data_IF_570468127108
#
_entry.id   IF_570468127108
#
_cell.length_a   1.000
_cell.length_b   1.000
_cell.length_c   1.000
_cell.angle_alpha   90.00
_cell.angle_beta   90.00
_cell.angle_gamma   90.00
#
_symmetry.space_group_name_H-M   'P 1'
#
loop_
_entity.id
_entity.type
_entity.pdbx_description
1 polymer ?
#
# COMPACT_ATOMS: atom_id res chain seq x y z
N UNK A 1 11.57 -6.08 -26.21
CA UNK A 1 10.96 -7.07 -25.49
C UNK A 1 11.21 -6.98 -23.66
N UNK A 2 12.13 -7.07 -23.46
CA UNK A 2 12.25 -6.92 -21.64
C UNK A 2 10.95 -5.82 -21.03
N UNK A 3 11.09 -4.89 -22.19
CA UNK A 3 9.96 -3.64 -21.11
C UNK A 3 8.17 -4.26 -21.44
N UNK A 4 8.04 -4.73 -22.40
CA UNK A 4 7.08 -5.53 -22.53
C UNK A 4 6.60 -6.48 -21.24
N UNK A 5 7.68 -7.23 -20.99
CA UNK A 5 7.37 -8.17 -20.20
C UNK A 5 7.86 -7.57 -18.61
N UNK A 6 8.38 -6.51 -18.52
CA UNK A 6 8.61 -5.17 -17.24
C UNK A 6 7.19 -5.12 -17.24
N UNK A 7 6.55 -4.31 -18.15
CA UNK A 7 5.34 -3.27 -18.23
C UNK A 7 3.71 -4.99 -17.99
N UNK A 8 4.02 -6.03 -18.39
CA UNK A 8 2.91 -7.12 -18.16
C UNK A 8 3.19 -7.16 -16.47
N UNK A 9 4.16 -7.83 -16.05
CA UNK A 9 4.96 -8.01 -14.19
C UNK A 9 4.12 -6.47 -14.00
N UNK A 10 4.14 -5.61 -14.03
CA UNK A 10 3.82 -4.38 -13.51
C UNK A 10 2.52 -4.15 -13.37
N UNK A 11 1.61 -4.11 -14.57
CA UNK A 11 -0.16 -4.72 -14.55
C UNK A 11 -0.59 -5.68 -13.89
N UNK A 12 -0.02 -6.49 -13.89
CA UNK A 12 -0.48 -8.24 -12.75
C UNK A 12 -0.42 -7.18 -11.72
N UNK A 13 1.00 -6.75 -11.37
CA UNK A 13 1.17 -6.57 -9.49
C UNK A 13 -0.01 -5.12 -9.40
N UNK A 14 0.00 -4.45 -10.25
CA UNK A 14 -0.87 -3.16 -9.67
C UNK A 14 -2.64 -3.78 -9.39
N UNK A 15 -2.87 -4.67 -10.36
CA UNK A 15 -4.33 -5.07 -9.99
C UNK A 15 -4.32 -5.59 -8.81
N UNK A 16 -3.13 -6.74 -8.72
CA UNK A 16 -3.75 -7.73 -7.41
C UNK A 16 -3.21 -5.90 -6.36
N UNK A 17 -2.32 -5.20 -6.49
CA UNK A 17 -2.63 -3.90 -5.31
C UNK A 17 -3.76 -3.53 -5.04
N UNK A 18 -4.51 -3.37 -6.37
CA UNK A 18 -5.60 -2.72 -6.17
C UNK A 18 -6.72 -3.29 -5.42
N UNK A 19 -6.85 -5.08 -6.08
CA UNK A 19 -7.79 -5.52 -5.33
C UNK A 19 -7.40 -6.19 -3.85
N UNK A 20 -5.93 -5.78 -2.88
CA UNK A 20 -5.90 -5.88 -1.76
C UNK A 20 -6.63 -4.43 -1.29
N UNK A 21 -6.31 -2.84 -1.80
CA UNK A 21 -6.85 -2.44 -1.28
C UNK A 21 -7.87 -1.64 -1.17
N UNK A 22 -9.01 -2.62 -2.17
CA UNK A 22 -10.55 -1.81 -2.53
C UNK A 22 -10.95 -2.63 -1.01
N UNK A 23 -10.61 -4.27 -0.56
CA UNK A 23 -10.58 -4.91 0.00
C UNK A 23 -10.52 -4.56 1.55
N UNK A 24 -9.21 -4.26 1.54
CA UNK A 24 -8.84 -3.47 2.81
C UNK A 24 -9.69 -1.96 3.22
N UNK A 25 -10.25 -1.66 2.94
CA UNK A 25 -11.00 -0.58 2.61
C UNK A 25 -12.43 -0.83 3.29
N UNK A 26 -12.97 -1.78 2.67
CA UNK A 26 -13.86 -2.55 2.91
C UNK A 26 -14.01 -3.00 4.60
N UNK A 27 -12.57 -3.08 5.01
CA UNK A 27 -12.78 -4.49 6.43
C UNK A 27 -12.35 -5.59 6.13
N UNK A 28 -12.38 -5.88 5.01
CA UNK A 28 -12.68 -7.81 4.49
C UNK A 28 -11.18 -8.49 4.15
N UNK A 29 -10.80 -9.34 4.59
CA UNK A 29 -9.78 -10.25 3.75
C UNK A 29 -9.24 -10.19 4.76
N UNK A 30 -7.57 -10.37 4.63
CA UNK A 30 -6.05 -10.31 5.35
C UNK A 30 -5.97 -9.10 5.70
N UNK A 31 -5.55 -8.53 7.16
CA UNK A 31 -5.03 -7.59 7.44
C UNK A 31 -3.47 -7.08 6.75
N UNK A 32 -2.76 -6.85 5.83
CA UNK A 32 -1.71 -6.99 5.51
C UNK A 32 -0.99 -5.79 6.28
N UNK A 33 -0.46 -6.02 7.59
CA UNK A 33 0.07 -4.34 8.43
C UNK A 33 1.16 -5.22 9.05
N UNK A 34 2.09 -4.60 9.61
CA UNK A 34 2.70 -5.07 10.19
C UNK A 34 3.01 -4.82 11.60
N UNK A 35 1.85 -3.99 12.48
CA UNK A 35 1.55 -4.96 13.73
C UNK A 35 0.52 -5.58 13.92
N UNK A 36 0.01 -6.13 12.63
CA UNK A 36 -0.86 -7.36 12.80
C UNK A 36 -0.06 -8.47 12.44
N UNK A 37 1.02 -8.49 11.38
CA UNK A 37 1.58 -9.72 11.14
C UNK A 37 2.29 -10.10 12.18
N UNK A 38 3.06 -9.50 12.61
CA UNK A 38 3.76 -9.55 14.21
C UNK A 38 3.56 -9.97 15.06
N UNK A 39 1.76 -9.42 15.71
CA UNK A 39 1.12 -9.51 16.90
C UNK A 39 0.65 -11.56 16.97
N UNK A 40 0.81 -11.22 18.22
CA UNK A 40 0.29 -12.65 18.76
C UNK A 40 -1.20 -12.99 18.43
N UNK A 41 -1.71 -14.42 19.19
CA UNK A 41 -2.87 -14.58 18.89
C UNK A 41 -4.05 -13.67 19.79
N UNK A 42 -3.60 -13.80 20.62
CA UNK A 42 -3.76 -12.49 22.17
C UNK A 42 -4.42 -11.34 21.46
N UNK A 43 -3.39 -10.72 21.07
CA UNK A 43 -3.08 -9.25 20.43
C UNK A 43 -4.16 -8.92 19.25
N UNK A 44 -4.04 -9.62 18.47
CA UNK A 44 -4.81 -9.53 17.61
C UNK A 44 -6.21 -9.87 17.62
N UNK A 45 -7.05 -10.67 18.71
CA UNK A 45 -8.39 -10.48 19.06
C UNK A 45 -8.52 -9.54 19.81
N UNK A 46 -7.37 -8.56 20.58
CA UNK A 46 -7.72 -7.33 21.49
C UNK A 46 -7.77 -6.01 20.46
N UNK A 47 -6.94 -6.06 19.40
CA UNK A 47 -6.69 -5.26 18.27
C UNK A 47 -7.83 -4.27 17.63
N UNK A 48 -8.04 -3.30 18.05
CA UNK A 48 -8.80 -2.50 17.17
C UNK A 48 -8.20 -2.91 15.43
N UNK A 49 -8.99 -3.11 14.54
CA UNK A 49 -8.12 -3.38 13.50
C UNK A 49 -8.27 -2.15 12.47
N UNK A 50 -9.24 -1.65 12.67
CA UNK A 50 -10.24 -0.71 11.53
C UNK A 50 -9.07 0.08 11.38
N UNK A 51 -7.94 1.21 12.40
CA UNK A 51 -6.56 1.99 11.66
C UNK A 51 -6.17 1.01 10.92
N UNK A 52 -5.64 -0.34 10.93
CA UNK A 52 -4.46 -0.97 10.41
C UNK A 52 -4.86 -1.09 8.84
N UNK A 53 -6.67 -1.45 8.74
CA UNK A 53 -7.11 -1.99 7.53
C UNK A 53 -7.51 -0.58 6.62
N UNK A 54 -7.26 0.66 7.13
CA UNK A 54 -7.26 2.12 6.55
C UNK A 54 -6.02 2.34 5.88
N UNK A 55 -4.83 2.06 6.80
CA UNK A 55 -3.27 2.52 6.41
C UNK A 55 -3.06 1.55 5.40
N UNK A 56 -3.51 0.23 5.59
CA UNK A 56 -3.03 -1.02 4.21
C UNK A 56 -3.65 -0.36 2.63
N UNK A 57 -5.02 -0.13 3.09
CA UNK A 57 -5.71 0.00 2.08
C UNK A 57 -4.91 1.49 0.89
N UNK A 58 -4.68 2.32 2.10
CA UNK A 58 -3.96 3.50 1.34
C UNK A 58 -2.80 3.11 0.42
N UNK A 59 -1.93 2.64 1.78
CA UNK A 59 -0.18 1.94 0.96
C UNK A 59 -0.59 0.99 -0.55
N UNK A 60 -1.48 0.30 -0.44
CA UNK A 60 -1.64 -0.42 -1.37
C UNK A 60 -2.27 0.08 -2.44
N UNK A 61 -3.32 1.30 -2.19
CA UNK A 61 -3.84 1.74 -3.84
C UNK A 61 -2.51 2.43 -4.07
N UNK A 62 -1.22 3.74 -3.15
CA UNK A 62 -0.61 4.07 -3.55
C UNK A 62 0.58 3.07 -4.74
N UNK A 63 0.87 2.01 -3.83
CA UNK A 63 1.29 1.02 -4.73
C UNK A 63 1.16 0.54 -5.92
N UNK A 64 -0.64 0.54 -6.13
CA UNK A 64 -1.06 -0.28 -7.69
C UNK A 64 -0.67 1.05 -8.43
N UNK A 65 -1.21 2.17 -7.87
CA UNK A 65 -0.79 3.49 -8.86
C UNK A 65 0.84 3.69 -9.25
N UNK A 66 1.29 3.22 -8.31
CA UNK A 66 3.04 3.02 -8.44
C UNK A 66 3.26 2.02 -9.50
N UNK A 67 2.92 0.44 -10.09
CA UNK A 67 2.91 -0.04 -10.53
C UNK A 67 2.44 0.08 -11.97
N UNK A 68 1.37 0.74 -12.20
CA UNK A 68 0.72 1.01 -13.26
C UNK A 68 1.47 2.06 -14.20
N UNK A 69 2.00 3.13 -13.02
CA UNK A 69 2.70 4.10 -13.96
C UNK A 69 3.49 3.80 -14.45
N UNK A 70 4.73 2.93 -13.48
CA UNK A 70 5.67 1.97 -13.78
C UNK A 70 5.62 1.49 -15.46
N UNK A 71 4.26 0.89 -15.63
CA UNK A 71 4.15 -0.38 -16.77
C UNK A 71 3.55 0.95 -17.32
N UNK A 72 3.01 2.47 -17.53
CA UNK A 72 3.03 3.45 -19.06
C UNK A 72 4.41 3.65 -18.90
N UNK A 73 5.25 3.97 -18.06
CA UNK A 73 6.13 4.40 -18.11
C UNK A 73 7.53 3.51 -19.05
N UNK A 74 7.47 2.30 -19.13
CA UNK A 74 8.29 1.21 -19.96
C UNK A 74 7.77 1.50 -21.10
N UNK A 75 6.25 1.07 -21.71
CA UNK A 75 5.95 1.76 -23.17
C UNK A 75 5.82 2.56 -23.41
N UNK A 76 6.11 3.95 -22.81
CA UNK A 76 6.01 5.16 -23.64
C UNK A 76 7.30 6.08 -23.54
N UNK A 77 7.77 5.58 -23.00
CA UNK A 77 8.99 6.57 -22.14
C UNK A 77 9.44 7.86 -21.85
N UNK A 78 7.78 8.31 -21.37
CA UNK A 78 7.86 9.98 -21.13
C UNK A 78 8.35 10.17 -19.85
N UNK A 79 9.44 10.93 -19.88
CA UNK A 79 10.33 11.86 -19.31
C UNK A 79 9.26 12.09 -17.52
N UNK A 80 8.51 12.72 -18.03
CA UNK A 80 7.55 13.09 -17.12
C UNK A 80 6.36 12.45 -16.09
N UNK A 81 6.72 11.55 -16.33
CA UNK A 81 5.82 9.95 -16.11
C UNK A 81 7.08 9.61 -14.77
N UNK A 82 8.17 9.23 -15.11
CA UNK A 82 9.13 9.02 -13.93
C UNK A 82 9.05 10.54 -12.77
N UNK A 83 8.89 11.44 -13.18
CA UNK A 83 8.99 12.58 -12.02
C UNK A 83 7.74 11.93 -10.96
N UNK A 84 6.69 11.86 -11.77
CA UNK A 84 5.56 11.41 -10.99
C UNK A 84 5.46 10.10 -10.20
N UNK A 85 6.26 9.66 -10.76
CA UNK A 85 6.24 8.52 -9.89
C UNK A 85 7.12 8.34 -8.84
N UNK A 86 8.03 9.28 -8.95
CA UNK A 86 9.26 9.60 -7.34
C UNK A 86 8.50 10.07 -6.78
N UNK A 87 7.69 11.35 -7.53
CA UNK A 87 6.56 11.49 -6.12
C UNK A 87 5.97 11.14 -5.25
N UNK A 88 5.32 10.20 -5.99
CA UNK A 88 4.18 9.30 -5.40
C UNK A 88 4.77 8.24 -4.24
N UNK A 89 6.01 7.35 -5.30
CA UNK A 89 6.92 7.00 -4.01
C UNK A 89 7.23 7.29 -2.88
N UNK A 90 7.89 8.80 -2.73
CA UNK A 90 7.95 9.89 -1.57
C UNK A 90 6.78 9.86 -0.71
N UNK A 91 5.46 10.17 -1.33
CA UNK A 91 4.11 10.57 -0.64
C UNK A 91 3.69 8.93 0.26
N UNK A 92 3.94 7.63 -0.75
CA UNK A 92 4.01 6.80 0.39
C UNK A 92 4.10 5.94 1.51
N UNK A 93 6.41 6.54 1.05
CA UNK A 93 6.84 6.42 2.61
C UNK A 93 6.00 7.03 3.71
N UNK A 94 6.44 8.62 3.30
CA UNK A 94 5.94 9.59 4.01
C UNK A 94 4.38 9.24 5.21
N UNK A 95 3.65 8.70 4.30
CA UNK A 95 2.00 8.23 4.76
C UNK A 95 2.58 6.68 5.47
N UNK A 96 3.12 6.30 5.01
CA UNK A 96 3.25 4.77 6.12
C UNK A 96 3.83 5.11 7.01
N UNK A 97 5.04 5.84 7.50
CA UNK A 97 5.54 6.16 8.50
C UNK A 97 5.28 7.01 9.07
N UNK A 98 4.17 8.05 8.78
CA UNK A 98 3.65 9.38 9.37
C UNK A 98 2.08 8.42 9.85
N UNK A 99 1.33 7.24 9.34
CA UNK A 99 -0.07 6.88 9.69
C UNK A 99 0.27 5.28 10.53
N UNK A 100 1.68 5.34 10.63
CA UNK A 100 2.10 3.91 12.01
C UNK A 100 2.08 4.43 13.16
N UNK A 101 3.11 6.10 13.26
CA UNK A 101 2.97 6.59 14.24
C UNK A 101 1.86 7.11 15.07
N UNK A 102 0.99 7.47 14.21
CA UNK A 102 -0.28 8.26 14.51
C UNK A 102 -1.11 7.26 15.40
N UNK A 103 -1.41 5.99 14.51
CA UNK A 103 -1.62 4.85 15.02
C UNK A 103 -1.26 4.40 16.75
N UNK A 104 0.37 4.09 16.00
CA UNK A 104 0.34 3.84 17.75
C UNK A 104 0.66 5.05 18.79
N UNK A 105 0.46 6.08 18.83
CA UNK A 105 0.16 7.27 19.68
C UNK A 105 -1.45 6.98 20.15
N UNK A 106 -2.55 7.15 18.97
CA UNK A 106 -3.80 6.52 19.69
C UNK A 106 -4.07 5.41 20.60
N UNK A 107 -3.29 4.14 20.28
CA UNK A 107 -3.02 2.99 21.09
C UNK A 107 -2.43 3.31 22.80
N UNK A 108 -1.55 4.01 22.78
CA UNK A 108 -1.22 3.95 24.19
C UNK A 108 -2.14 5.40 24.80
N UNK A 109 -2.94 6.08 23.85
CA UNK A 109 -3.74 7.09 24.81
C UNK A 109 -5.14 6.65 25.15
N UNK A 110 -5.37 5.30 24.51
CA UNK A 110 -6.59 4.55 24.84
C UNK A 110 -6.79 3.55 25.84
N UNK A 111 -5.38 3.13 26.39
CA UNK A 111 -5.64 2.37 26.74
C UNK A 111 -4.77 2.51 28.29
#
# INVERSE_FOLDING_TARGET
>A
MAEIIAAIICFVFSIGSFIISIRSFMEKGYLFNNAYLYATKQERIQMNKRPYYRQSAVVFLLMGILFLLTAVLALFYTKWIFYIVMAIAAIMIVYAVGSSIIIEKRNKNCN
#
